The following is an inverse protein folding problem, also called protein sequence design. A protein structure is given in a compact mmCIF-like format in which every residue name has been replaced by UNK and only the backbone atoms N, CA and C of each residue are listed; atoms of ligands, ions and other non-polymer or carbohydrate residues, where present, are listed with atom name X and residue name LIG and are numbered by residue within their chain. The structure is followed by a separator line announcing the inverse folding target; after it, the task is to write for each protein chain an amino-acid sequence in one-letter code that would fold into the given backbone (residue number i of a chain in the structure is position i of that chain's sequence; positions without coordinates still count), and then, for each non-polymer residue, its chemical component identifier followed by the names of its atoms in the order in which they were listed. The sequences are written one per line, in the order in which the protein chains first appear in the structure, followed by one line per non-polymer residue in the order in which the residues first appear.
data_IF_646014433304
#
_entry.id   IF_646014433304
#
_cell.length_a   1.000
_cell.length_b   1.000
_cell.length_c   1.000
_cell.angle_alpha   90.00
_cell.angle_beta   90.00
_cell.angle_gamma   90.00
#
_symmetry.space_group_name_H-M   'P 1'
#
loop_
_entity.id
_entity.type
_entity.pdbx_description
1 polymer ?
#
# COMPACT_ATOMS: atom_id res chain seq x y z
N UNK A 1 -6.44 -6.72 41.62
CA UNK A 1 -6.12 -5.43 40.69
C UNK A 1 -4.60 -4.89 40.77
N UNK A 2 -4.18 -5.54 40.12
CA UNK A 2 -2.22 -4.76 40.26
C UNK A 2 -2.44 -3.37 39.68
N UNK A 3 -1.79 -2.45 39.84
CA UNK A 3 -1.46 -1.08 39.32
C UNK A 3 -0.36 -1.11 38.63
N UNK A 4 -0.01 -1.36 37.37
CA UNK A 4 0.65 -2.06 36.29
C UNK A 4 1.10 -0.24 36.53
N UNK A 5 2.66 0.08 37.13
CA UNK A 5 3.04 1.42 37.06
C UNK A 5 3.06 2.31 35.57
N UNK A 6 2.06 3.21 35.33
CA UNK A 6 2.26 4.22 33.87
C UNK A 6 3.70 4.52 33.55
N UNK A 7 4.37 3.94 33.97
CA UNK A 7 5.49 3.49 33.69
C UNK A 7 5.67 3.06 31.93
N UNK A 8 5.15 1.89 32.41
CA UNK A 8 5.24 0.51 31.79
C UNK A 8 4.05 0.50 30.79
N UNK A 9 3.30 1.54 30.80
CA UNK A 9 1.77 1.18 29.97
C UNK A 9 2.84 2.58 28.42
N UNK A 10 3.32 3.66 28.98
CA UNK A 10 3.85 4.50 27.76
C UNK A 10 4.87 3.58 27.11
N UNK A 11 5.94 2.68 28.11
CA UNK A 11 6.94 2.03 27.41
C UNK A 11 6.24 1.34 26.14
N UNK A 12 5.35 0.16 26.16
CA UNK A 12 4.67 -0.64 25.60
C UNK A 12 4.06 0.02 24.63
N UNK A 13 3.09 1.26 25.00
CA UNK A 13 2.94 2.44 23.61
C UNK A 13 3.78 2.56 22.74
N UNK A 14 5.63 2.93 23.01
CA UNK A 14 6.10 3.78 22.19
C UNK A 14 6.59 2.34 21.32
N UNK A 15 6.92 1.14 22.30
CA UNK A 15 7.47 -0.08 21.43
C UNK A 15 6.08 -0.58 20.21
N UNK A 16 5.10 0.29 20.16
CA UNK A 16 4.12 -0.51 19.14
C UNK A 16 4.22 0.84 18.02
N UNK A 17 4.92 2.00 18.76
CA UNK A 17 4.15 3.70 17.71
C UNK A 17 5.62 3.68 16.68
N UNK A 18 6.99 4.03 17.21
CA UNK A 18 7.79 4.05 16.73
C UNK A 18 8.03 3.28 15.61
N UNK A 19 8.47 2.27 15.64
CA UNK A 19 8.28 1.31 14.21
C UNK A 19 7.24 1.57 13.30
N UNK A 20 6.07 1.61 13.65
CA UNK A 20 4.98 2.33 12.43
C UNK A 20 5.40 3.78 12.23
N UNK A 21 5.86 4.80 12.54
CA UNK A 21 6.71 5.96 12.54
C UNK A 21 7.62 5.75 11.36
N UNK A 22 8.27 4.87 11.99
CA UNK A 22 9.77 4.73 10.56
C UNK A 22 9.47 3.76 9.63
N UNK A 23 8.23 2.93 9.29
CA UNK A 23 7.70 2.47 8.17
C UNK A 23 7.29 3.61 7.40
N UNK A 24 6.32 4.40 7.75
CA UNK A 24 5.93 5.70 7.26
C UNK A 24 6.88 6.61 6.99
N UNK A 25 7.98 6.56 7.65
CA UNK A 25 9.48 7.85 7.10
C UNK A 25 9.67 6.74 5.81
N UNK A 26 10.28 5.46 5.77
CA UNK A 26 10.70 4.85 4.91
C UNK A 26 10.04 4.81 4.10
N UNK A 27 9.03 4.84 3.12
CA UNK A 27 7.75 4.95 2.75
C UNK A 27 7.90 6.44 1.97
N UNK A 28 7.73 7.33 2.91
CA UNK A 28 8.45 8.65 2.39
C UNK A 28 9.12 8.89 1.11
N UNK A 29 10.33 8.30 1.81
CA UNK A 29 11.57 8.44 1.72
C UNK A 29 11.62 7.73 0.22
N UNK A 30 11.37 6.59 0.14
CA UNK A 30 11.01 5.95 -1.17
C UNK A 30 10.24 6.73 -2.31
N UNK A 31 9.37 7.39 -1.99
CA UNK A 31 8.18 7.98 -2.88
C UNK A 31 9.10 9.52 -3.65
N UNK A 32 10.09 10.26 -2.30
CA UNK A 32 11.20 10.87 -2.91
C UNK A 32 11.61 10.74 -3.54
N UNK A 33 12.47 9.29 -3.81
CA UNK A 33 13.83 8.86 -4.32
C UNK A 33 13.10 8.57 -5.44
N UNK A 34 12.35 8.07 -5.61
CA UNK A 34 11.20 7.60 -6.76
C UNK A 34 10.71 9.03 -8.03
N UNK A 35 10.25 9.87 -7.33
CA UNK A 35 10.77 11.44 -8.12
C UNK A 35 11.39 11.52 -8.15
N UNK A 36 12.36 12.06 -7.61
CA UNK A 36 13.73 12.58 -7.88
C UNK A 36 14.43 11.82 -8.76
N UNK A 37 14.51 10.44 -9.31
CA UNK A 37 14.80 9.89 -10.15
C UNK A 37 14.19 9.83 -11.74
N UNK A 38 13.22 9.79 -11.31
CA UNK A 38 11.68 10.51 -12.52
C UNK A 38 12.24 11.75 -12.96
N UNK A 39 12.64 13.19 -12.06
CA UNK A 39 13.07 13.82 -12.53
C UNK A 39 14.63 14.45 -13.08
N UNK A 40 15.48 13.20 -13.02
CA UNK A 40 16.57 12.67 -13.52
C UNK A 40 16.75 12.63 -15.24
N UNK A 41 15.26 11.61 -15.08
CA UNK A 41 15.30 10.94 -16.70
C UNK A 41 14.88 11.64 -17.68
N UNK A 42 13.83 12.79 -16.58
CA UNK A 42 12.81 13.40 -17.66
C UNK A 42 11.58 14.68 -16.93
N UNK A 43 11.45 15.50 -17.96
CA UNK A 43 10.52 16.31 -16.87
C UNK A 43 8.84 15.11 -16.98
N UNK A 44 8.32 14.98 -18.19
CA UNK A 44 7.45 14.33 -18.40
C UNK A 44 7.12 12.66 -17.79
N UNK A 45 8.39 12.28 -17.31
CA UNK A 45 8.55 11.26 -16.83
C UNK A 45 8.03 11.57 -15.32
N UNK A 46 8.44 12.18 -14.86
CA UNK A 46 8.18 13.10 -13.59
C UNK A 46 6.77 13.66 -13.33
N UNK A 47 6.25 14.14 -14.04
CA UNK A 47 4.66 14.48 -14.49
C UNK A 47 3.99 13.19 -14.71
N UNK A 48 4.04 12.24 -14.95
CA UNK A 48 3.60 10.96 -15.30
C UNK A 48 3.53 9.78 -14.03
N UNK A 49 4.49 9.87 -13.88
CA UNK A 49 4.53 9.37 -12.07
C UNK A 49 3.61 10.17 -11.30
N UNK A 50 3.66 11.05 -11.00
CA UNK A 50 3.00 12.07 -9.85
C UNK A 50 1.51 11.99 -10.58
N UNK A 51 1.03 12.00 -11.55
CA UNK A 51 -0.68 11.60 -12.19
C UNK A 51 -0.49 10.15 -11.83
N UNK A 52 0.11 9.05 -12.13
CA UNK A 52 -0.18 7.77 -11.54
C UNK A 52 -0.27 7.65 -10.14
N UNK A 53 0.40 7.92 -9.61
CA UNK A 53 0.52 8.04 -7.97
C UNK A 53 -1.05 8.87 -7.72
N UNK A 54 -1.63 9.49 -8.21
CA UNK A 54 -2.89 9.69 -7.40
C UNK A 54 -3.65 8.76 -7.96
N UNK A 55 -4.14 7.86 -9.11
CA UNK A 55 -4.35 6.86 -9.47
C UNK A 55 -4.53 5.31 -8.48
N UNK A 56 -2.66 5.21 -8.42
CA UNK A 56 -2.54 4.70 -7.37
C UNK A 56 -3.20 4.50 -5.99
N UNK A 57 -3.15 5.75 -5.28
CA UNK A 57 -3.86 6.13 -4.03
C UNK A 57 -4.87 5.39 -3.92
N UNK A 58 -5.97 6.10 -5.27
CA UNK A 58 -7.22 5.98 -4.77
C UNK A 58 -7.51 4.02 -5.20
N UNK A 59 -6.69 3.32 -5.98
CA UNK A 59 -6.27 1.67 -5.71
C UNK A 59 -5.99 1.04 -4.47
N UNK A 60 -5.57 2.21 -3.79
CA UNK A 60 -4.85 1.19 -2.61
C UNK A 60 -5.92 1.54 -1.94
N UNK A 61 -6.52 2.49 -1.66
CA UNK A 61 -7.67 2.42 -0.56
C UNK A 61 -8.24 1.09 0.03
N UNK A 62 -8.64 0.51 -0.86
CA UNK A 62 -9.43 -0.91 -0.94
C UNK A 62 -8.51 -2.10 -0.19
N UNK A 63 -6.82 -1.85 -0.73
CA UNK A 63 -6.43 -2.75 0.54
C UNK A 63 -5.99 -2.06 1.84
N UNK A 64 -5.91 -0.87 1.83
CA UNK A 64 -6.00 -0.20 3.28
C UNK A 64 -7.28 -0.58 4.08
N UNK A 65 -8.29 -0.38 3.54
CA UNK A 65 -9.62 -0.80 4.34
C UNK A 65 -9.58 -2.23 4.68
N UNK A 66 -8.94 -3.32 3.59
CA UNK A 66 -9.23 -4.72 3.98
C UNK A 66 -8.24 -5.04 5.12
N UNK A 67 -7.44 -4.12 4.97
CA UNK A 67 -6.37 -4.19 5.95
C UNK A 67 -6.65 -3.81 7.44
N UNK A 68 -7.28 -2.65 7.53
CA UNK A 68 -7.65 -2.46 8.82
C UNK A 68 -8.92 -3.12 9.03
N UNK A 69 -9.51 -3.93 8.44
CA UNK A 69 -10.78 -4.64 9.09
C UNK A 69 -9.87 -5.70 9.72
N UNK A 70 -8.70 -6.69 9.06
CA UNK A 70 -8.10 -7.64 9.81
C UNK A 70 -7.66 -6.82 10.80
N UNK A 71 -7.37 -6.11 11.02
CA UNK A 71 -6.53 -5.41 12.18
C UNK A 71 -7.69 -5.95 13.80
N UNK A 72 -8.82 -5.27 13.20
CA UNK A 72 -9.74 -5.84 14.15
C UNK A 72 -10.43 -7.03 14.36
N UNK A 73 -10.49 -7.53 13.07
CA UNK A 73 -11.12 -8.99 13.51
C UNK A 73 -10.42 -9.57 14.27
N UNK A 74 -8.60 -10.15 13.72
CA UNK A 74 -7.88 -10.75 14.60
C UNK A 74 -7.25 -10.81 15.49
N UNK A 75 -7.03 -8.72 15.87
CA UNK A 75 -6.84 -8.74 17.34
C UNK A 75 -7.98 -8.78 17.84
N UNK A 76 -9.55 -8.95 17.90
CA UNK A 76 -10.28 -9.32 18.64
C UNK A 76 -10.71 -10.76 19.03
N UNK A 77 -10.14 -11.63 18.25
CA UNK A 77 -10.02 -13.07 17.95
C UNK A 77 -8.89 -13.32 18.90
N UNK A 78 -7.90 -12.70 18.72
CA UNK A 78 -7.02 -13.65 19.77
C UNK A 78 -7.33 -12.58 21.05
N UNK A 79 -7.65 -11.99 21.29
CA UNK A 79 -8.01 -10.66 22.63
C UNK A 79 -9.38 -12.05 23.39
N UNK A 80 -9.95 -12.52 22.89
CA UNK A 80 -10.85 -13.61 23.03
C UNK A 80 -10.33 -15.02 23.30
N UNK A 81 -9.09 -14.94 23.06
CA UNK A 81 -8.47 -16.50 23.23
C UNK A 81 -9.05 -17.03 22.09
N UNK A 82 -9.63 -16.95 20.94
CA UNK A 82 -9.84 -18.01 19.60
C UNK A 82 -9.41 -17.70 18.59
N UNK A 83 -7.91 -18.36 18.94
CA UNK A 83 -6.80 -19.03 18.03
C UNK A 83 -7.43 -19.21 16.14
N UNK A 84 -8.46 -20.15 16.39
CA UNK A 84 -8.92 -20.63 15.36
C UNK A 84 -9.61 -19.76 14.20
N UNK A 85 -10.34 -18.91 15.34
CA UNK A 85 -10.80 -17.82 14.46
C UNK A 85 -9.85 -16.58 13.98
N UNK A 86 -9.12 -16.32 14.83
CA UNK A 86 -8.20 -15.57 14.26
C UNK A 86 -7.14 -15.87 12.87
N UNK A 87 -6.87 -17.35 12.91
CA UNK A 87 -6.29 -17.95 11.76
C UNK A 87 -7.55 -17.50 10.23
N UNK A 88 -8.67 -18.17 10.46
CA UNK A 88 -9.58 -17.75 9.67
C UNK A 88 -9.48 -16.82 9.61
N UNK A 89 -9.76 -15.43 10.21
CA UNK A 89 -10.06 -14.11 9.40
C UNK A 89 -8.64 -13.79 8.91
N UNK A 90 -7.11 -14.40 8.86
CA UNK A 90 -6.05 -14.20 8.16
C UNK A 90 -6.14 -14.55 7.04
N UNK A 91 -6.87 -16.28 7.08
CA UNK A 91 -6.72 -16.44 5.86
C UNK A 91 -7.74 -15.86 5.01
N UNK A 92 -8.97 -15.20 5.16
CA UNK A 92 -10.35 -14.71 4.57
C UNK A 92 -9.57 -13.43 3.53
N UNK A 93 -8.95 -12.53 4.67
CA UNK A 93 -8.47 -11.05 4.68
C UNK A 93 -7.22 -11.47 3.49
N UNK A 94 -6.14 -12.38 3.25
CA UNK A 94 -5.62 -13.03 2.18
C UNK A 94 -5.99 -13.36 0.88
N UNK A 95 -6.94 -13.96 1.12
CA UNK A 95 -7.66 -14.18 0.01
C UNK A 95 -8.33 -13.07 -0.63
N UNK A 96 -9.51 -12.42 0.05
CA UNK A 96 -9.89 -11.67 -0.22
C UNK A 96 -8.87 -10.45 -0.92
N UNK A 97 -8.24 -10.13 -0.21
CA UNK A 97 -7.20 -8.66 -0.77
C UNK A 97 -6.39 -9.21 -1.84
N UNK A 98 -5.52 -10.72 -1.64
CA UNK A 98 -5.66 -11.31 -3.16
C UNK A 98 -6.31 -10.87 -4.48
N UNK A 99 -7.44 -11.30 -4.52
CA UNK A 99 -8.71 -11.44 -5.21
C UNK A 99 -9.03 -9.88 -5.40
N UNK A 100 -8.85 -9.39 -4.73
CA UNK A 100 -9.12 -8.02 -5.16
C UNK A 100 -8.25 -7.24 -6.23
N UNK A 101 -6.79 -7.00 -5.74
CA UNK A 101 -5.73 -6.82 -5.71
C UNK A 101 -5.60 -7.26 -7.27
N UNK A 102 -5.89 -9.06 -8.21
CA UNK A 102 -5.86 -9.23 -9.25
C UNK A 102 -6.91 -8.82 -9.72
N UNK A 103 -8.61 -8.67 -9.49
CA UNK A 103 -9.07 -8.23 -9.86
C UNK A 103 -8.88 -6.67 -10.85
N UNK A 104 -9.02 -6.19 -9.88
CA UNK A 104 -8.59 -4.83 -10.23
C UNK A 104 -6.94 -3.90 -10.88
N UNK A 105 -6.17 -5.22 -11.29
CA UNK A 105 -5.29 -5.00 -11.66
C UNK A 105 -5.41 -5.78 -13.62
N UNK A 106 -6.39 -6.64 -13.35
CA UNK A 106 -7.14 -7.13 -14.82
C UNK A 106 -7.64 -6.03 -15.30
N UNK A 107 -9.04 -5.97 -14.69
CA UNK A 107 -10.23 -4.75 -14.96
C UNK A 107 -9.10 -2.99 -15.32
N UNK A 108 -8.34 -2.99 -14.63
CA UNK A 108 -7.34 -1.68 -15.01
C UNK A 108 -6.68 -1.71 -15.69
N UNK A 109 -5.80 -2.88 -16.16
CA UNK A 109 -5.21 -3.37 -17.04
C UNK A 109 -6.21 -2.78 -18.54
N UNK A 110 -7.05 -3.70 -18.57
CA UNK A 110 -8.40 -3.57 -19.71
C UNK A 110 -9.05 -2.12 -20.07
N UNK A 111 -9.28 -1.82 -19.09
CA UNK A 111 -9.60 -0.04 -19.07
C UNK A 111 -8.33 1.13 -19.24
N UNK A 112 -7.60 0.51 -19.32
CA UNK A 112 -6.13 1.09 -19.23
C UNK A 112 -6.01 2.52 -19.80
N UNK A 113 -6.46 2.72 -21.17
CA UNK A 113 -6.81 3.72 -21.74
C UNK A 113 -7.46 5.04 -21.34
N UNK A 114 -8.79 4.19 -21.63
CA UNK A 114 -10.16 4.79 -20.64
C UNK A 114 -9.67 5.82 -19.50
N UNK A 115 -8.69 4.95 -18.64
CA UNK A 115 -8.15 5.63 -17.50
C UNK A 115 -7.48 6.86 -17.53
N UNK A 116 -6.57 6.84 -18.32
CA UNK A 116 -5.96 8.25 -18.79
C UNK A 116 -6.53 9.05 -19.64
N UNK A 117 -7.58 8.60 -20.28
CA UNK A 117 -8.32 9.72 -20.67
C UNK A 117 -9.05 10.32 -20.02
N UNK A 118 -10.27 9.56 -18.83
CA UNK A 118 -10.86 10.16 -17.88
C UNK A 118 -9.55 11.01 -16.71
N UNK A 119 -8.43 10.79 -16.73
CA UNK A 119 -7.40 11.50 -15.93
C UNK A 119 -7.22 12.75 -17.20
N UNK A 120 -7.78 13.15 -18.07
CA UNK A 120 -7.26 13.91 -18.50
C UNK A 120 -5.83 14.34 -19.08
N UNK A 121 -4.90 12.82 -19.22
CA UNK A 121 -3.54 12.99 -19.51
C UNK A 121 -3.22 13.49 -20.42
N UNK A 122 -1.92 14.79 -20.41
CA UNK A 122 -2.09 15.64 -21.73
C UNK A 122 -0.75 14.82 -22.89
N UNK A 123 -1.47 14.65 -24.37
CA UNK A 123 -0.85 13.49 -25.08
C UNK A 123 0.70 13.72 -24.91
N UNK A 124 1.60 13.88 -24.52
CA UNK A 124 2.98 13.95 -24.68
C UNK A 124 3.47 13.41 -23.48
N UNK A 125 2.33 13.62 -22.73
CA UNK A 125 2.77 12.19 -21.00
C UNK A 125 1.93 10.91 -21.60
N UNK A 126 1.05 10.95 -22.35
CA UNK A 126 0.63 9.46 -22.36
C UNK A 126 1.21 8.01 -22.87
N UNK A 127 2.40 8.13 -23.47
CA UNK A 127 3.12 7.04 -23.51
C UNK A 127 3.69 6.23 -22.05
N UNK A 128 4.63 7.46 -21.97
CA UNK A 128 4.83 6.90 -19.96
C UNK A 128 4.10 7.19 -19.09
N UNK A 129 3.36 7.82 -18.60
CA UNK A 129 2.06 7.06 -18.10
C UNK A 129 1.50 5.74 -18.46
N UNK A 130 1.57 5.59 -19.61
CA UNK A 130 0.42 4.04 -20.16
C UNK A 130 1.54 2.90 -19.51
N UNK A 131 2.68 2.80 -19.59
CA UNK A 131 3.91 2.24 -18.85
C UNK A 131 4.28 2.19 -17.64
N UNK A 132 3.71 3.36 -16.96
CA UNK A 132 4.09 3.27 -15.09
C UNK A 132 2.35 2.58 -15.05
N UNK A 133 1.41 3.08 -15.73
CA UNK A 133 -0.17 2.42 -15.29
C UNK A 133 0.09 1.04 -15.52
N UNK A 134 0.12 0.46 -16.51
CA UNK A 134 0.17 -0.37 -16.50
C UNK A 134 1.28 -1.50 -15.84
N UNK A 135 2.46 -1.32 -15.26
CA UNK A 135 3.25 -2.03 -14.30
C UNK A 135 2.66 -1.75 -13.00
N UNK A 136 2.36 -0.69 -12.79
CA UNK A 136 1.59 -0.33 -11.52
C UNK A 136 0.75 -0.99 -10.99
N UNK A 137 -0.75 -1.14 -12.05
CA UNK A 137 -1.89 -2.19 -11.66
C UNK A 137 -1.27 -3.61 -11.10
N UNK A 138 -0.18 -4.13 -12.01
CA UNK A 138 0.49 -5.65 -11.44
C UNK A 138 0.73 -5.36 -10.53
N UNK A 139 1.55 -4.44 -9.78
CA UNK A 139 1.91 -4.24 -8.60
C UNK A 139 0.93 -4.12 -7.52
N UNK A 140 -0.70 -4.01 -7.62
CA UNK A 140 -1.65 -4.13 -6.81
C UNK A 140 -1.61 -5.33 -6.11
N UNK A 141 -1.30 -6.78 -6.18
CA UNK A 141 -1.68 -8.42 -6.05
C UNK A 141 -0.84 -8.11 -4.87
N UNK A 142 0.85 -7.44 -5.18
CA UNK A 142 2.06 -7.87 -3.97
C UNK A 142 1.37 -6.36 -2.84
N UNK A 143 1.10 -5.29 -3.67
CA UNK A 143 0.75 -4.23 -2.56
C UNK A 143 -0.16 -4.19 -1.39
N UNK A 144 -1.04 -5.40 -1.77
CA UNK A 144 -2.28 -6.00 -0.84
C UNK A 144 -1.72 -6.82 0.21
N UNK A 145 -1.23 -7.81 -0.58
CA UNK A 145 -0.91 -8.63 0.38
C UNK A 145 0.21 -8.12 0.96
N UNK A 146 1.21 -7.18 0.96
CA UNK A 146 2.10 -6.45 1.43
C UNK A 146 1.29 -5.95 2.70
N UNK A 147 0.54 -5.29 2.52
CA UNK A 147 -0.35 -4.21 3.31
C UNK A 147 -1.13 -5.15 4.10
N UNK A 148 -1.85 -6.26 3.89
CA UNK A 148 -2.75 -6.84 4.73
C UNK A 148 -2.09 -7.77 5.65
N UNK A 149 -0.66 -8.84 5.57
CA UNK A 149 -0.07 -9.14 5.96
C UNK A 149 0.52 -8.04 7.40
N UNK A 150 0.94 -7.14 7.22
CA UNK A 150 1.81 -5.97 7.92
C UNK A 150 0.47 -5.57 9.15
N UNK A 151 -1.02 -5.54 8.46
CA UNK A 151 -1.91 -5.18 9.20
C UNK A 151 -2.51 -6.29 10.23
N UNK A 152 -2.42 -7.98 9.51
CA UNK A 152 -2.64 -9.04 10.39
C UNK A 152 -1.19 -8.93 11.50
N UNK A 153 0.26 -8.55 10.92
CA UNK A 153 1.32 -8.84 11.97
C UNK A 153 1.03 -7.78 12.79
N UNK A 154 0.75 -6.15 12.85
CA UNK A 154 0.27 -4.97 13.99
C UNK A 154 -0.60 -5.93 14.92
N UNK A 155 -2.07 -6.76 14.34
CA UNK A 155 -3.05 -7.21 15.13
C UNK A 155 -2.21 -8.19 16.39
N UNK A 156 -1.28 -8.66 16.21
CA UNK A 156 -0.64 -9.61 17.16
C UNK A 156 0.30 -8.77 17.68
N UNK A 157 1.04 -7.74 17.53
CA UNK A 157 1.94 -7.04 18.58
C UNK A 157 2.93 -6.92 17.58
N UNK A 158 3.01 -7.69 16.46
CA UNK A 158 4.72 -7.94 15.79
C UNK A 158 4.72 -7.06 14.84
N UNK A 159 5.24 -6.03 14.71
CA UNK A 159 5.56 -4.49 14.27
C UNK A 159 6.77 -4.67 13.84
N UNK A 160 8.26 -5.36 14.48
CA UNK A 160 9.42 -5.36 14.51
C UNK A 160 9.68 -5.98 12.69
N UNK A 161 8.76 -7.34 12.62
CA UNK A 161 9.56 -7.89 11.16
C UNK A 161 8.73 -6.99 9.80
N UNK A 162 7.53 -6.45 10.53
CA UNK A 162 6.91 -5.26 9.02
C UNK A 162 8.23 -4.40 8.67
N UNK A 163 8.73 -3.51 9.95
CA UNK A 163 9.75 -2.77 9.66
C UNK A 163 10.77 -3.14 9.04
N UNK A 164 11.34 -4.65 9.24
CA UNK A 164 12.96 -4.60 8.72
C UNK A 164 12.22 -5.13 7.26
N UNK A 165 11.17 -5.60 7.12
CA UNK A 165 10.63 -5.83 5.44
C UNK A 165 10.76 -4.96 4.97
N UNK A 166 10.12 -3.79 5.47
CA UNK A 166 9.64 -2.73 4.70
C UNK A 166 11.04 -1.81 4.60
N UNK A 167 12.40 -1.74 5.31
CA UNK A 167 13.40 -1.30 5.19
C UNK A 167 13.85 -2.10 3.91
N UNK A 168 13.91 -3.12 4.19
CA UNK A 168 14.90 -3.98 2.97
C UNK A 168 14.45 -3.88 1.78
N UNK A 169 12.89 -3.57 1.40
CA UNK A 169 12.29 -3.68 0.72
C UNK A 169 12.07 -1.88 -0.14
N UNK A 170 12.29 -1.02 0.79
CA UNK A 170 12.94 0.11 0.61
C UNK A 170 14.24 0.15 -0.02
N UNK A 171 15.15 0.27 0.25
CA UNK A 171 16.72 0.15 -0.19
C UNK A 171 16.71 -0.79 -1.72
N UNK A 172 16.13 -2.24 -1.65
CA UNK A 172 15.89 -2.46 -3.10
C UNK A 172 15.16 -1.89 -3.85
N UNK A 173 14.14 -1.22 -3.81
CA UNK A 173 13.41 -0.32 -4.77
C UNK A 173 14.18 0.73 -5.21
N UNK A 174 15.22 1.34 -4.01
CA UNK A 174 15.89 2.52 -4.72
C UNK A 174 17.53 2.05 -5.20
N UNK A 175 17.69 1.20 -4.71
CA UNK A 175 19.00 0.54 -5.79
C UNK A 175 18.49 -0.04 -6.91
N UNK A 176 17.06 -0.53 -7.31
CA UNK A 176 16.86 -0.64 -8.68
C UNK A 176 16.38 0.39 -9.41
N UNK A 177 15.78 2.00 -8.71
CA UNK A 177 15.46 2.93 -9.62
C UNK A 177 16.95 3.63 -10.06
N UNK A 178 18.17 3.67 -9.13
CA UNK A 178 19.08 3.76 -9.53
C UNK A 178 19.75 3.02 -10.61
N UNK A 179 19.76 1.99 -10.75
CA UNK A 179 20.77 0.96 -11.32
C UNK A 179 19.95 0.61 -12.86
N UNK A 180 18.62 0.29 -12.72
CA UNK A 180 17.82 0.04 -13.80
C UNK A 180 16.84 1.34 -14.09
N UNK A 181 16.61 2.46 -13.52
CA UNK A 181 15.78 3.56 -13.95
C UNK A 181 17.12 4.81 -14.41
N UNK A 182 18.14 4.67 -13.53
CA UNK A 182 19.09 5.37 -14.23
C UNK A 182 20.48 4.79 -14.73
N UNK A 183 19.89 3.81 -14.67
CA UNK A 183 21.73 3.43 -15.64
C UNK A 183 23.00 3.08 -14.58
N UNK A 184 22.83 3.54 -13.63
CA UNK A 184 24.44 3.83 -12.91
C UNK A 184 24.63 1.86 -12.35
N UNK A 185 25.86 2.35 -11.93
CA UNK A 185 26.96 1.11 -12.22
C UNK A 185 26.93 -0.18 -12.99
N UNK A 186 26.63 0.87 -14.21
CA UNK A 186 26.88 -0.28 -15.85
C UNK A 186 25.65 -0.98 -16.42
N UNK A 187 24.62 -0.47 -15.43
CA UNK A 187 23.43 -1.30 -15.70
C UNK A 187 22.90 -1.01 -16.94
N UNK A 188 21.91 -1.00 -17.75
CA UNK A 188 21.33 -1.00 -18.89
C UNK A 188 19.94 0.13 -18.30
N UNK A 189 19.79 1.18 -19.19
CA UNK A 189 19.32 2.09 -18.48
C UNK A 189 17.91 2.38 -19.05
N UNK A 190 16.43 1.70 -18.70
CA UNK A 190 15.19 1.38 -18.79
C UNK A 190 14.30 2.41 -18.92
N UNK A 191 14.67 3.71 -18.09
CA UNK A 191 14.02 5.35 -17.82
C UNK A 191 12.85 4.82 -16.80
N UNK A 192 11.82 4.89 -17.58
CA UNK A 192 10.92 5.11 -16.92
C UNK A 192 10.32 3.84 -16.65
N UNK A 193 10.49 2.80 -17.51
CA UNK A 193 9.72 1.68 -16.97
C UNK A 193 11.52 1.00 -16.25
N UNK A 194 12.36 1.05 -16.13
CA UNK A 194 12.99 0.94 -15.13
C UNK A 194 12.53 0.90 -13.86
N UNK A 195 11.92 2.12 -13.25
CA UNK A 195 11.33 2.73 -11.86
C UNK A 195 10.27 2.07 -11.59
N UNK A 196 9.42 1.62 -12.33
CA UNK A 196 8.44 0.69 -12.43
C UNK A 196 8.47 -0.33 -11.95
N UNK A 197 9.22 -1.26 -12.76
CA UNK A 197 9.88 -2.63 -12.46
C UNK A 197 10.48 -2.89 -10.99
N UNK A 198 11.19 -2.23 -10.80
CA UNK A 198 12.08 -1.68 -9.72
C UNK A 198 10.57 -1.70 -8.16
N UNK A 199 10.17 -1.00 -8.76
CA UNK A 199 8.71 -0.91 -7.59
C UNK A 199 8.01 -2.75 -7.66
N UNK A 200 8.20 -2.99 -8.32
CA UNK A 200 6.95 -3.93 -8.72
C UNK A 200 7.76 -5.01 -8.18
N UNK A 201 8.96 -5.34 -8.51
CA UNK A 201 10.17 -6.48 -7.56
C UNK A 201 10.51 -6.23 -6.19
N UNK A 202 10.46 -4.82 -5.30
CA UNK A 202 10.82 -4.85 -4.44
C UNK A 202 9.18 -5.36 -3.79
N UNK A 203 8.27 -4.70 -3.89
CA UNK A 203 7.23 -4.71 -3.47
C UNK A 203 6.67 -6.44 -3.21
N UNK A 204 7.07 -6.98 -4.41
CA UNK A 204 6.47 -8.26 -4.51
C UNK A 204 7.30 -9.59 -3.62
N UNK A 205 8.52 -9.12 -4.07
CA UNK A 205 9.05 -10.02 -2.81
C UNK A 205 9.20 -9.20 -1.41
N UNK A 206 8.78 -8.20 -0.80
CA UNK A 206 8.85 -8.06 0.62
C UNK A 206 7.34 -8.95 0.94
N UNK A 207 6.29 -8.72 0.14
CA UNK A 207 5.17 -8.94 0.30
C UNK A 207 5.00 -10.49 0.08
N UNK A 208 5.91 -11.63 -0.46
CA UNK A 208 6.52 -12.95 -0.54
C UNK A 208 6.75 -13.33 1.06
N UNK A 209 8.27 -12.81 1.14
CA UNK A 209 8.83 -12.86 2.47
C UNK A 209 7.88 -12.34 3.72
N UNK A 210 7.46 -11.57 3.82
CA UNK A 210 5.87 -11.33 4.85
C UNK A 210 5.22 -12.43 4.64
N UNK A 211 4.91 -12.79 3.52
CA UNK A 211 3.36 -13.88 3.55
C UNK A 211 4.06 -15.09 3.97
N UNK A 212 5.28 -15.77 3.79
CA UNK A 212 5.95 -17.01 4.25
C UNK A 212 6.11 -16.98 5.40
N UNK A 213 6.15 -15.80 6.16
CA UNK A 213 6.51 -15.54 7.84
C UNK A 213 5.58 -15.59 8.38
N UNK A 214 4.39 -15.90 8.10
CA UNK A 214 3.18 -16.06 8.48
C UNK A 214 2.90 -17.26 9.06
N UNK A 215 3.61 -18.38 8.45
CA UNK A 215 3.17 -19.72 8.71
C UNK A 215 4.06 -20.03 9.94
N UNK A 216 5.72 -20.02 10.63
CA UNK A 216 6.07 -19.91 11.74
C UNK A 216 5.36 -19.20 12.95
N UNK A 217 4.89 -18.03 12.45
CA UNK A 217 4.10 -17.74 13.46
C UNK A 217 2.75 -17.98 13.57
N UNK A 218 2.68 -19.13 12.97
CA UNK A 218 1.54 -19.76 13.06
C UNK A 218 0.19 -19.07 13.11
N UNK A 219 0.19 -18.13 12.57
CA UNK A 219 -1.00 -17.05 12.01
C UNK A 219 -1.71 -17.75 10.15
N UNK A 220 -0.76 -18.55 10.09
CA UNK A 220 -1.44 -19.20 8.63
C UNK A 220 -1.05 -20.64 8.55
N UNK A 221 -2.30 -21.62 8.77
CA UNK A 221 -1.94 -22.80 8.93
C UNK A 221 -3.29 -23.81 7.97
N UNK A 222 -3.14 -24.96 7.46
CA UNK A 222 -4.07 -25.28 6.74
C UNK A 222 -5.50 -24.91 6.82
N UNK A 223 -5.81 -25.28 8.09
CA UNK A 223 -7.38 -24.61 8.79
C UNK A 223 -7.65 -23.04 8.77
N UNK A 224 -6.65 -22.27 8.11
CA UNK A 224 -7.05 -20.72 7.86
C UNK A 224 -7.82 -20.70 6.53
N UNK A 225 -7.64 -21.57 5.85
CA UNK A 225 -8.75 -21.60 4.63
C UNK A 225 -10.25 -21.70 5.43
N UNK A 226 -11.30 -20.69 5.53
CA UNK A 226 -12.60 -21.49 6.15
C UNK A 226 -13.32 -21.86 5.04
N UNK A 227 -14.72 -22.09 5.70
CA UNK A 227 -15.61 -23.05 4.62
C UNK A 227 -16.38 -21.92 4.30
N UNK A 228 -17.21 -22.04 3.03
CA UNK A 228 -17.57 -20.89 1.89
C UNK A 228 -18.81 -20.55 3.15
N UNK A 229 -19.72 -21.44 3.74
CA UNK A 229 -20.41 -20.70 4.73
C UNK A 229 -19.81 -19.75 6.03
N UNK A 230 -18.68 -20.04 6.15
CA UNK A 230 -18.05 -19.20 7.39
C UNK A 230 -17.27 -17.74 6.48
N UNK A 231 -16.85 -17.89 5.46
CA UNK A 231 -16.95 -16.49 4.56
C UNK A 231 -17.61 -15.90 4.26
N UNK A 232 -19.01 -16.15 4.14
CA UNK A 232 -20.10 -15.37 3.51
C UNK A 232 -20.60 -14.43 5.34
N UNK A 233 -20.09 -15.20 6.66
CA UNK A 233 -20.92 -14.47 7.78
C UNK A 233 -19.19 -13.52 7.91
N UNK A 234 -18.30 -13.89 8.03
CA UNK A 234 -16.67 -13.01 8.16
C UNK A 234 -16.51 -11.80 7.11
N UNK A 235 -16.81 -12.30 6.17
CA UNK A 235 -16.89 -11.23 4.97
C UNK A 235 -17.78 -10.07 5.37
N UNK A 236 -19.05 -10.28 5.63
CA UNK A 236 -19.67 -9.15 6.44
C UNK A 236 -19.41 -8.69 7.29
N UNK A 237 -18.97 -9.16 8.42
CA UNK A 237 -17.99 -8.54 9.48
C UNK A 237 -16.61 -7.65 9.25
N UNK A 238 -16.46 -8.15 8.13
CA UNK A 238 -15.29 -7.26 7.37
C UNK A 238 -15.49 -6.26 6.63
N UNK A 239 -16.75 -6.23 5.85
CA UNK A 239 -17.21 -5.29 4.96
C UNK A 239 -17.77 -3.97 5.86
N UNK A 240 -18.30 -4.45 7.20
CA UNK A 240 -19.26 -3.43 8.16
C UNK A 240 -17.78 -2.85 8.26
N UNK A 241 -16.74 -3.35 9.15
CA UNK A 241 -15.34 -2.61 9.12
C UNK A 241 -15.03 -1.57 8.33
N UNK A 242 -14.87 -2.78 7.52
CA UNK A 242 -13.71 -2.01 6.04
C UNK A 242 -14.31 -1.01 4.95
N UNK A 243 -15.83 -0.88 5.36
CA UNK A 243 -16.29 0.06 4.45
C UNK A 243 -16.58 1.75 5.14
N UNK A 244 -16.60 1.71 6.09
CA UNK A 244 -16.21 2.94 6.66
C UNK A 244 -15.24 3.05 6.55
N UNK A 245 -14.00 2.46 6.52
CA UNK A 245 -12.78 2.86 6.63
C UNK A 245 -12.10 3.23 4.90
N UNK A 246 -13.01 2.62 4.09
CA UNK A 246 -12.70 3.13 2.77
C UNK A 246 -13.64 4.27 2.55
N UNK A 247 -14.52 4.60 3.02
CA UNK A 247 -15.14 6.14 2.98
C UNK A 247 -14.64 7.32 3.52
N UNK A 248 -13.32 7.16 4.79
CA UNK A 248 -12.40 7.85 5.58
C UNK A 248 -11.94 8.34 4.41
N UNK A 249 -10.79 7.25 3.53
CA UNK A 249 -9.68 7.44 2.86
C UNK A 249 -10.55 8.10 1.59
N UNK A 250 -11.38 7.58 1.27
CA UNK A 250 -11.91 8.69 0.11
C UNK A 250 -12.71 10.04 0.34
N UNK A 251 -13.44 10.05 1.25
CA UNK A 251 -13.17 11.71 2.29
C UNK A 251 -11.90 12.72 2.20
N UNK A 252 -10.63 11.79 2.46
CA UNK A 252 -9.47 12.61 2.59
C UNK A 252 -8.76 12.85 1.29
N UNK A 253 -8.99 12.07 0.39
CA UNK A 253 -8.53 12.24 -1.08
C UNK A 253 -9.26 13.14 -1.75
N UNK A 254 -10.83 12.95 -1.53
CA UNK A 254 -11.76 14.24 -2.05
C UNK A 254 -10.99 15.39 -1.69
N UNK A 255 -10.99 15.58 -0.17
CA UNK A 255 -10.53 16.85 0.23
C UNK A 255 -9.13 17.36 0.11
N UNK A 256 -8.34 16.93 -0.56
CA UNK A 256 -7.25 17.29 -0.89
C UNK A 256 -7.04 18.18 -1.97
N UNK A 257 -7.76 17.02 -2.93
CA UNK A 257 -8.39 17.08 -4.58
C UNK A 257 -9.04 18.76 -4.49
N UNK A 258 -9.95 18.79 -3.79
CA UNK A 258 -11.03 19.93 -3.37
C UNK A 258 -9.71 21.13 -3.08
N UNK A 259 -8.82 20.98 -2.11
CA UNK A 259 -7.89 21.97 -1.69
C UNK A 259 -6.76 22.92 -2.63
N UNK A 260 -6.66 21.55 -3.64
CA UNK A 260 -5.91 21.86 -4.90
C UNK A 260 -6.85 23.00 -6.17
N UNK A 261 -8.24 22.23 -5.81
CA UNK A 261 -9.11 22.97 -6.96
C UNK A 261 -9.02 24.92 -6.42
N UNK A 262 -9.36 24.72 -5.42
CA UNK A 262 -9.74 26.14 -4.57
C UNK A 262 -8.07 27.36 -4.85
N UNK A 263 -7.20 26.32 -4.63
CA UNK A 263 -5.63 26.73 -4.64
C UNK A 263 -5.51 27.61 -5.96
N UNK A 264 -6.12 26.90 -7.32
CA UNK A 264 -6.00 27.28 -8.30
C UNK A 264 -6.91 28.15 -8.84
N UNK A 265 -8.23 28.32 -8.47
CA UNK A 265 -8.60 29.34 -8.99
C UNK A 265 -8.48 30.95 -9.18
N UNK A 266 -8.61 31.32 -9.78
CA UNK A 266 -7.98 32.44 -10.17
C UNK A 266 -8.12 33.74 -9.69
N UNK A 267 -9.32 33.56 -8.56
CA UNK A 267 -9.10 34.86 -7.49
C UNK A 267 -8.27 34.91 -6.66
N UNK A 268 -7.52 33.40 -5.85
CA UNK A 268 -6.32 33.61 -5.22
C UNK A 268 -5.43 34.01 -5.39
N UNK A 269 -4.75 34.06 -7.29
CA UNK A 269 -3.76 34.40 -7.41
C UNK A 269 -3.63 35.63 -7.44
N UNK A 270 -4.30 37.00 -7.28
CA UNK A 270 -4.74 38.46 -7.19
C UNK A 270 -4.08 38.84 -5.93
N UNK A 271 -4.28 38.02 -4.77
CA UNK A 271 -4.05 38.24 -3.39
C UNK A 271 -2.63 38.62 -2.67
N UNK A 272 -1.36 37.90 -3.54
CA UNK A 272 -0.37 38.02 -3.87
C UNK A 272 0.75 38.73 -4.11
N UNK A 273 0.92 40.14 -4.08
CA UNK A 273 1.56 41.30 -4.82
C UNK A 273 2.89 40.67 -4.42
N UNK A 274 3.99 40.53 -5.20
CA UNK A 274 5.47 40.31 -5.35
C UNK A 274 6.03 41.40 -4.45
#
# INVERSE_FOLDING_TARGET
MHDTPHSSRWASLWALTWPQMLMLLVQFGIGLTDVWAAGRIGPDIQASIGLIAQCHMVLMAVGIATGNGAVAAVSQSIGAGRQRRARRFTGLVLLAGMVAGICLAHLGGSFRQDLLHIMQTPQHLMESADIFLQIYLWTLPGQYLLAIVTAVLRAVRSVRLPLVITLVTGLLNIWGDLAFGLGWWGFPHYGAAGLAWSTFISVTLGACILFFALFPLGLLKHDSLPPLRWMRCGGKYLLRIGLPALGTSFLWQTGFVLVLVIDDAPTTRQRWPD
#
